data_IF_479594740483
#
_entry.id   IF_479594740483
#
_cell.length_a   1.000
_cell.length_b   1.000
_cell.length_c   1.000
_cell.angle_alpha   90.00
_cell.angle_beta   90.00
_cell.angle_gamma   90.00
#
_symmetry.space_group_name_H-M   'P 1'
#
loop_
_entity.id
_entity.type
_entity.pdbx_description
1 polymer ?
#
# COMPACT_ATOMS: atom_id res chain seq x y z
N UNK A 1 -12.64 40.85 -7.32
CA UNK A 1 -12.47 40.91 -5.26
C UNK A 1 -11.71 39.45 -5.39
N UNK A 2 -10.46 39.43 -4.81
CA UNK A 2 -9.82 38.80 -4.44
C UNK A 2 -10.03 38.49 -2.74
N UNK A 3 -10.38 37.43 -2.21
CA UNK A 3 -10.22 37.24 -0.68
C UNK A 3 -9.43 35.90 -0.85
N UNK A 4 -8.32 36.22 -0.61
CA UNK A 4 -7.34 35.85 0.72
C UNK A 4 -7.77 35.14 1.41
N UNK A 5 -7.93 33.98 2.22
CA UNK A 5 -7.75 33.32 3.57
C UNK A 5 -6.78 32.78 3.65
N UNK A 6 -5.84 33.73 4.77
CA UNK A 6 -4.53 33.28 4.87
C UNK A 6 -4.73 32.54 6.20
N UNK A 7 -4.65 31.23 6.29
CA UNK A 7 -4.64 30.16 7.41
C UNK A 7 -3.48 29.93 8.08
N UNK A 8 -3.08 31.29 8.88
CA UNK A 8 -1.91 30.58 9.74
C UNK A 8 -1.90 29.87 10.63
N UNK A 9 -1.36 28.71 10.41
CA UNK A 9 -1.54 27.81 11.76
C UNK A 9 -0.14 27.56 12.71
N UNK A 10 -0.61 28.53 13.85
CA UNK A 10 0.53 28.64 14.90
C UNK A 10 1.20 27.44 15.54
N UNK A 11 2.13 27.26 15.47
CA UNK A 11 2.82 25.92 16.01
C UNK A 11 3.37 26.22 17.60
N UNK A 12 2.42 25.45 18.63
CA UNK A 12 2.95 26.15 19.75
C UNK A 12 3.74 25.05 20.56
N UNK A 13 5.06 25.11 20.42
CA UNK A 13 5.98 24.28 21.61
C UNK A 13 5.81 23.70 23.10
N UNK A 14 5.14 22.44 23.18
CA UNK A 14 5.34 22.11 24.67
C UNK A 14 6.22 21.27 24.69
N UNK A 15 7.47 21.40 25.38
CA UNK A 15 8.36 20.86 26.46
C UNK A 15 8.14 19.90 27.25
N UNK A 16 7.80 18.77 27.11
CA UNK A 16 8.19 17.96 28.75
C UNK A 16 8.99 16.86 29.22
N UNK A 17 9.99 17.29 29.64
CA UNK A 17 11.28 16.61 30.35
C UNK A 17 10.62 15.73 31.30
N UNK A 18 10.80 14.23 31.28
CA UNK A 18 11.25 13.41 32.41
C UNK A 18 11.73 12.54 32.27
N UNK A 19 12.62 12.78 32.86
CA UNK A 19 13.97 11.35 33.78
C UNK A 19 13.40 10.54 34.34
N UNK A 20 13.24 9.05 33.96
CA UNK A 20 13.87 8.06 34.88
C UNK A 20 14.69 6.92 35.01
N UNK A 21 15.87 7.09 35.12
CA UNK A 21 16.73 6.47 35.08
C UNK A 21 15.75 4.82 35.92
N UNK A 22 16.02 3.73 34.87
CA UNK A 22 15.67 2.30 35.63
C UNK A 22 16.95 0.91 35.55
N UNK A 23 17.86 1.04 36.29
CA UNK A 23 18.29 -0.66 35.65
C UNK A 23 18.00 -1.54 36.23
N UNK A 24 18.10 -2.63 35.36
CA UNK A 24 17.85 -4.00 35.82
C UNK A 24 18.09 -5.21 34.51
N UNK A 25 19.08 -5.16 34.74
CA UNK A 25 19.48 -6.87 34.05
C UNK A 25 19.42 -7.82 35.00
N UNK A 26 18.86 -9.00 34.29
CA UNK A 26 19.07 -10.06 34.55
C UNK A 26 19.58 -10.99 33.29
N UNK A 27 20.39 -11.39 33.52
CA UNK A 27 21.40 -12.70 32.77
C UNK A 27 20.10 -14.04 33.26
N UNK A 28 20.38 -14.79 32.07
CA UNK A 28 19.92 -16.33 32.61
C UNK A 28 20.11 -17.04 30.95
N UNK A 29 21.68 -17.37 31.13
CA UNK A 29 22.64 -18.58 30.97
C UNK A 29 20.92 -20.15 30.51
N UNK A 30 20.68 -20.03 29.67
CA UNK A 30 20.90 -21.80 29.28
C UNK A 30 20.97 -21.61 28.06
N UNK A 31 22.28 -22.35 28.09
CA UNK A 31 22.94 -23.13 26.80
C UNK A 31 22.26 -24.61 27.06
N UNK A 32 21.35 -24.58 25.66
CA UNK A 32 21.15 -26.16 24.72
C UNK A 32 21.73 -26.48 23.68
N UNK A 33 22.89 -27.29 23.85
CA UNK A 33 23.39 -27.36 22.74
C UNK A 33 22.50 -28.48 21.97
N UNK A 34 22.54 -28.61 20.45
CA UNK A 34 22.13 -28.97 20.20
C UNK A 34 22.91 -28.76 18.62
N UNK A 35 23.75 -29.33 17.95
CA UNK A 35 23.91 -29.90 16.34
C UNK A 35 23.02 -30.45 15.62
N UNK A 36 22.86 -29.53 14.53
CA UNK A 36 22.44 -29.60 13.58
C UNK A 36 22.41 -28.81 12.12
N UNK A 37 23.35 -28.94 11.74
CA UNK A 37 23.54 -28.20 10.25
C UNK A 37 23.27 -26.93 9.49
N UNK A 38 24.46 -26.29 9.87
CA UNK A 38 24.52 -24.99 9.38
C UNK A 38 24.45 -25.02 7.89
N UNK A 39 23.64 -24.55 7.19
CA UNK A 39 23.55 -24.40 5.82
C UNK A 39 23.76 -23.03 5.61
N UNK A 40 25.25 -22.34 5.62
CA UNK A 40 25.05 -21.11 4.74
C UNK A 40 24.49 -20.93 3.63
N UNK A 41 23.48 -19.97 3.92
CA UNK A 41 22.89 -19.26 2.61
C UNK A 41 21.14 -19.12 2.61
N UNK A 42 20.86 -19.06 3.24
CA UNK A 42 19.27 -18.40 3.68
C UNK A 42 19.66 -17.03 4.34
N UNK A 43 20.28 -16.03 3.50
CA UNK A 43 19.42 -14.43 4.00
C UNK A 43 18.17 -14.64 4.25
N UNK A 44 18.42 -14.32 5.24
CA UNK A 44 16.58 -14.12 5.85
C UNK A 44 16.15 -12.61 4.67
N UNK A 45 15.67 -12.90 3.79
CA UNK A 45 14.65 -11.60 3.29
C UNK A 45 13.59 -11.69 3.92
N UNK A 46 13.02 -10.18 4.51
CA UNK A 46 12.13 -10.38 5.46
C UNK A 46 10.97 -10.65 4.09
N UNK A 47 10.18 -11.55 4.40
CA UNK A 47 8.94 -11.57 3.48
C UNK A 47 8.14 -10.54 3.66
N UNK A 48 8.05 -9.43 3.26
CA UNK A 48 6.72 -8.73 3.25
C UNK A 48 5.54 -9.56 2.85
N UNK A 49 4.71 -10.24 3.40
CA UNK A 49 3.84 -10.41 3.82
C UNK A 49 3.58 -9.89 2.00
N UNK A 50 3.80 -10.68 1.04
CA UNK A 50 3.10 -10.46 -0.54
C UNK A 50 2.04 -10.82 -0.61
N UNK A 51 0.92 -10.27 0.00
CA UNK A 51 -0.42 -10.14 -0.80
C UNK A 51 -0.41 -10.37 -2.49
N UNK A 52 -0.91 -11.36 -2.51
CA UNK A 52 -0.94 -12.10 -3.92
C UNK A 52 -1.39 -11.18 -4.96
N UNK A 53 -0.20 -10.65 -5.58
CA UNK A 53 -0.66 -9.34 -6.85
C UNK A 53 -1.93 -10.18 -7.89
N UNK A 54 -2.81 -8.94 -8.32
CA UNK A 54 -4.05 -9.97 -9.37
C UNK A 54 -3.56 -8.83 -10.37
N UNK A 55 -3.73 -9.57 -11.46
CA UNK A 55 -3.50 -8.75 -12.76
C UNK A 55 -5.12 -8.64 -13.69
N UNK A 56 -5.23 -7.57 -14.03
CA UNK A 56 -6.64 -7.35 -14.82
C UNK A 56 -6.82 -5.87 -16.15
N UNK A 57 -7.71 -6.31 -16.80
CA UNK A 57 -7.39 -4.92 -17.60
C UNK A 57 -8.99 -4.09 -17.43
N UNK A 58 -9.15 -2.86 -17.55
CA UNK A 58 -10.26 -2.86 -17.42
C UNK A 58 -10.17 -1.34 -18.24
N UNK A 59 -11.23 -0.45 -18.12
CA UNK A 59 -11.53 0.86 -18.93
C UNK A 59 -11.63 1.69 -17.73
N UNK A 60 -10.62 2.97 -17.33
CA UNK A 60 -11.10 4.17 -16.36
C UNK A 60 -12.07 4.70 -16.66
N UNK A 61 -12.82 5.02 -15.56
CA UNK A 61 -14.06 5.82 -15.87
C UNK A 61 -13.99 7.52 -15.04
N UNK A 62 -13.25 7.20 -13.86
CA UNK A 62 -12.79 8.68 -13.34
C UNK A 62 -11.05 8.19 -12.39
N UNK A 63 -10.99 9.64 -12.53
CA UNK A 63 -9.61 9.53 -10.99
C UNK A 63 -9.66 10.17 -10.21
N UNK A 64 -9.87 9.96 -8.79
CA UNK A 64 -9.58 11.17 -7.79
C UNK A 64 -8.29 11.24 -7.41
N UNK A 65 -7.33 12.19 -7.62
CA UNK A 65 -5.84 12.17 -7.29
C UNK A 65 -5.86 12.83 -5.79
N UNK A 66 -6.82 13.78 -5.55
CA UNK A 66 -6.49 14.55 -4.14
C UNK A 66 -7.25 12.95 -3.32
N UNK A 67 -8.36 12.38 -3.21
CA UNK A 67 -8.81 10.94 -2.73
C UNK A 67 -7.64 10.11 -2.73
N UNK A 68 -6.52 9.84 -4.09
CA UNK A 68 -6.17 8.71 -4.32
C UNK A 68 -6.68 7.74 -4.57
N UNK A 69 -7.75 7.77 -5.41
CA UNK A 69 -8.86 6.61 -5.67
C UNK A 69 -8.94 6.89 -7.32
N UNK A 70 -9.41 5.74 -7.66
CA UNK A 70 -9.29 5.59 -9.97
C UNK A 70 -10.55 4.24 -9.51
N UNK A 71 -11.71 5.06 -10.50
CA UNK A 71 -12.82 4.03 -10.20
C UNK A 71 -12.66 3.36 -11.91
N UNK A 72 -12.67 2.01 -11.50
CA UNK A 72 -12.49 1.15 -12.92
C UNK A 72 -13.31 0.08 -13.39
N UNK A 73 -13.67 0.37 -14.79
CA UNK A 73 -14.65 -0.85 -15.28
C UNK A 73 -13.74 -2.54 -15.75
N UNK A 74 -13.80 -3.17 -14.90
CA UNK A 74 -12.79 -4.44 -15.33
C UNK A 74 -13.45 -5.62 -15.88
N UNK A 75 -13.04 -6.22 -16.74
CA UNK A 75 -13.12 -7.49 -17.01
C UNK A 75 -13.55 -8.52 -15.48
N UNK A 76 -14.12 -9.88 -15.69
CA UNK A 76 -13.91 -10.79 -15.13
C UNK A 76 -12.61 -11.17 -14.35
N UNK A 77 -11.71 -11.48 -13.38
CA UNK A 77 -10.65 -11.37 -12.62
C UNK A 77 -10.92 -13.17 -12.51
N UNK A 78 -10.39 -13.87 -12.84
CA UNK A 78 -10.72 -15.01 -12.80
C UNK A 78 -9.75 -15.46 -11.23
N UNK A 79 -8.53 -14.78 -10.62
CA UNK A 79 -7.73 -15.17 -9.93
C UNK A 79 -8.36 -14.27 -8.58
N UNK A 80 -9.02 -13.22 -8.55
CA UNK A 80 -9.66 -12.59 -7.23
C UNK A 80 -10.97 -13.47 -7.18
N UNK A 81 -11.83 -14.23 -8.47
CA UNK A 81 -13.10 -14.46 -8.36
C UNK A 81 -14.10 -13.99 -8.44
N UNK A 82 -13.93 -12.72 -8.97
CA UNK A 82 -14.70 -11.31 -9.50
C UNK A 82 -15.18 -11.54 -10.53
N UNK A 83 -16.93 -11.39 -10.93
CA UNK A 83 -17.25 -10.89 -12.33
C UNK A 83 -16.54 -9.67 -12.94
N UNK A 84 -16.71 -9.10 -13.83
CA UNK A 84 -16.71 -8.37 -14.82
C UNK A 84 -17.57 -6.62 -13.64
N UNK A 85 -17.38 -6.04 -13.67
CA UNK A 85 -17.76 -4.63 -12.82
C UNK A 85 -17.42 -3.48 -12.78
N UNK A 86 -17.99 -2.21 -12.35
CA UNK A 86 -17.15 -1.10 -11.57
C UNK A 86 -17.04 -1.28 -10.70
N UNK A 87 -15.77 -0.91 -10.00
CA UNK A 87 -15.34 -0.36 -8.73
C UNK A 87 -14.41 0.15 -8.75
N UNK A 88 -14.12 1.52 -7.16
CA UNK A 88 -13.30 2.03 -6.58
C UNK A 88 -12.06 1.11 -6.46
N UNK A 89 -10.81 1.28 -6.69
CA UNK A 89 -10.08 1.50 -6.53
C UNK A 89 -8.82 2.22 -5.50
N UNK A 90 -8.27 1.47 -4.45
CA UNK A 90 -7.34 2.91 -3.66
C UNK A 90 -5.74 2.41 -4.64
N UNK A 91 -5.60 3.89 -4.49
CA UNK A 91 -3.87 4.01 -5.22
C UNK A 91 -2.87 3.95 -4.40
N UNK A 92 -1.69 3.02 -4.82
CA UNK A 92 -1.04 2.71 -3.08
C UNK A 92 0.29 3.65 -3.85
N UNK A 93 0.26 4.43 -4.93
CA UNK A 93 0.76 5.00 -5.56
C UNK A 93 0.28 6.34 -6.10
N UNK A 94 -0.09 7.96 -6.15
CA UNK A 94 -0.54 8.90 -6.99
C UNK A 94 -0.55 8.89 -8.24
N UNK A 95 1.08 8.83 -8.20
CA UNK A 95 1.57 8.71 -9.46
C UNK A 95 1.53 8.19 -10.19
N UNK A 96 1.06 7.07 -10.29
CA UNK A 96 0.72 5.65 -11.10
C UNK A 96 -0.54 6.06 -11.45
N UNK A 97 -1.26 6.79 -11.72
CA UNK A 97 -1.81 7.59 -13.09
C UNK A 97 -1.70 8.74 -13.67
N UNK A 98 -0.42 8.95 -13.73
CA UNK A 98 0.09 10.25 -14.03
C UNK A 98 0.38 9.73 -16.00
N UNK A 99 -0.95 10.71 -16.88
CA UNK A 99 -0.70 10.71 -18.11
C UNK A 99 -1.74 9.18 -18.41
N UNK A 100 -2.93 8.90 -17.51
CA UNK A 100 -4.02 8.46 -17.72
C UNK A 100 -5.12 8.97 -17.51
N UNK A 101 -5.91 8.80 -18.82
CA UNK A 101 -7.35 9.73 -18.31
C UNK A 101 -8.67 9.35 -18.68
N UNK A 102 -9.40 9.39 -17.91
CA UNK A 102 -11.06 8.68 -18.03
C UNK A 102 -11.21 8.73 -19.48
N UNK A 103 -11.93 7.18 -19.36
CA UNK A 103 -12.27 6.50 -20.64
C UNK A 103 -10.89 5.54 -21.27
N UNK A 104 -9.73 5.58 -20.75
CA UNK A 104 -8.53 4.68 -21.52
C UNK A 104 -8.65 3.50 -21.42
N UNK A 105 -7.93 2.68 -21.63
CA UNK A 105 -7.94 1.15 -21.46
C UNK A 105 -6.72 1.06 -20.78
N UNK A 106 -6.79 0.12 -19.59
CA UNK A 106 -5.44 0.22 -18.93
C UNK A 106 -5.45 -1.18 -18.43
N UNK A 107 -4.62 -1.60 -18.50
CA UNK A 107 -3.67 -3.03 -17.33
C UNK A 107 -3.24 -2.40 -16.25
N UNK A 108 -3.71 -3.13 -15.28
CA UNK A 108 -3.18 -3.26 -13.86
C UNK A 108 -3.07 -3.96 -12.92
N UNK A 109 -2.49 -3.96 -11.98
CA UNK A 109 -2.09 -4.74 -10.74
C UNK A 109 -2.45 -4.41 -9.46
N UNK A 110 -2.87 -5.16 -9.28
CA UNK A 110 -4.13 -4.98 -7.44
C UNK A 110 -3.86 -6.12 -6.81
N UNK A 111 -3.60 -5.69 -5.29
CA UNK A 111 -3.86 -6.22 -4.03
C UNK A 111 -5.11 -6.09 -3.61
N UNK A 112 -5.79 -7.29 -3.06
CA UNK A 112 -7.08 -7.22 -2.04
C UNK A 112 -6.59 -7.48 -0.36
N UNK A 113 -6.90 -6.36 0.18
CA UNK A 113 -6.51 -6.39 1.66
C UNK A 113 -7.63 -6.79 2.45
N UNK A 114 -9.01 -7.16 2.01
CA UNK A 114 -10.21 -7.71 2.32
C UNK A 114 -11.34 -7.10 2.09
N UNK A 115 -12.31 -8.61 1.71
CA UNK A 115 -13.58 -8.16 0.86
C UNK A 115 -13.19 -7.19 -0.27
N UNK A 116 -14.18 -5.94 -0.98
CA UNK A 116 -13.63 -5.18 -1.90
C UNK A 116 -12.77 -4.36 -1.69
N UNK A 117 -11.45 -4.55 -0.82
CA UNK A 117 -10.93 -3.42 -0.58
C UNK A 117 -9.44 -3.52 -1.42
N UNK A 118 -9.58 -3.00 -2.84
CA UNK A 118 -8.23 -3.41 -3.38
C UNK A 118 -7.27 -2.12 -3.42
N UNK A 119 -6.21 -2.37 -3.74
CA UNK A 119 -5.46 -1.40 -3.96
C UNK A 119 -4.20 -1.69 -4.92
N UNK A 120 -4.93 -1.07 -6.10
CA UNK A 120 -3.46 -0.85 -7.43
C UNK A 120 -2.01 -0.19 -6.90
N UNK A 121 -1.39 -1.51 -7.14
CA UNK A 121 0.15 -1.14 -7.58
C UNK A 121 0.78 -1.49 -8.26
N UNK A 122 0.41 -0.95 -9.83
CA UNK A 122 1.11 -1.16 -10.95
C UNK A 122 -0.68 -0.49 -11.85
N UNK A 123 -0.01 0.51 -12.90
CA UNK A 123 -1.77 0.69 -13.66
C UNK A 123 -0.75 1.26 -14.98
N UNK A 124 -0.61 1.26 -16.22
CA UNK A 124 -0.26 0.88 -17.52
C UNK A 124 -1.53 1.21 -18.83
N UNK A 125 -1.05 1.98 -19.26
CA UNK A 125 -2.08 2.28 -20.56
C UNK A 125 -2.10 1.02 -21.79
N UNK A 126 -3.17 0.28 -21.74
CA UNK A 126 -3.62 -0.88 -22.69
C UNK A 126 -2.86 -0.42 -23.66
N UNK A 127 -2.15 -0.80 -24.43
CA UNK A 127 -2.01 -0.20 -26.47
C UNK A 127 -3.06 -1.69 -26.89
#
# INVERSE_FOLDING_TARGET
>A
MAVHMNNSIRVSAIAAMLLLAGCGSPSSDTANSSSGGAMPGMRNMPQSAQQPAHVAQGTVNSIDQPAGTVNISHGPVASANWPAMSMTFKLANPSAVSGIEPGQRVDFKFTIAGGMDATVTELKRAE
#
